data_IF_252230432045
#
_entry.id   IF_252230432045
#
_cell.length_a   1.000
_cell.length_b   1.000
_cell.length_c   1.000
_cell.angle_alpha   90.00
_cell.angle_beta   90.00
_cell.angle_gamma   90.00
#
_symmetry.space_group_name_H-M   'P 1'
#
loop_
_entity.id
_entity.type
_entity.pdbx_description
1 polymer ?
#
# COMPACT_ATOMS: atom_id res chain seq x y z
N UNK A 1 11.97 -10.69 2.55
CA UNK A 1 10.34 -10.47 3.02
C UNK A 1 9.13 -11.42 2.97
N UNK A 2 8.28 -11.17 3.49
CA UNK A 2 7.31 -11.84 3.57
C UNK A 2 6.61 -12.51 2.20
N UNK A 3 6.78 -14.22 2.22
CA UNK A 3 6.40 -13.93 0.43
C UNK A 3 4.97 -14.04 0.55
N UNK A 4 4.35 -13.68 -0.65
CA UNK A 4 3.04 -13.36 -1.17
C UNK A 4 2.47 -14.81 -1.31
N UNK A 5 1.36 -14.57 -1.39
CA UNK A 5 0.15 -16.33 -1.41
C UNK A 5 0.27 -15.93 -3.61
N UNK A 6 -0.19 -17.05 -3.52
CA UNK A 6 -0.69 -16.98 -4.99
C UNK A 6 -2.19 -16.22 -5.65
N UNK A 7 -2.92 -16.43 -4.91
CA UNK A 7 -3.97 -15.31 -5.38
C UNK A 7 -3.63 -13.81 -4.91
N UNK A 8 -3.09 -13.49 -4.16
CA UNK A 8 -2.05 -12.04 -3.76
C UNK A 8 -1.41 -11.18 -4.99
N UNK A 9 -0.59 -12.45 -5.74
CA UNK A 9 -0.08 -12.48 -6.63
C UNK A 9 -1.01 -12.29 -7.66
N UNK A 10 -1.76 -12.89 -8.16
CA UNK A 10 -3.31 -12.55 -8.75
C UNK A 10 -3.20 -11.51 -8.66
N UNK A 11 -4.07 -10.93 -7.57
CA UNK A 11 -4.33 -9.36 -7.45
C UNK A 11 -3.99 -8.48 -7.51
N UNK A 12 -2.27 -8.22 -7.51
CA UNK A 12 -1.16 -7.52 -7.96
C UNK A 12 -0.97 -7.66 -9.74
N UNK A 13 -1.10 -8.76 -10.01
CA UNK A 13 -1.46 -8.41 -11.61
C UNK A 13 -2.50 -8.09 -12.48
N UNK A 14 -3.59 -8.47 -11.75
CA UNK A 14 -4.63 -8.15 -11.88
C UNK A 14 -4.78 -6.50 -11.83
N UNK A 15 -4.26 -5.52 -11.09
CA UNK A 15 -4.20 -4.17 -10.99
C UNK A 15 -3.20 -3.10 -12.10
N UNK A 16 -2.15 -4.02 -12.03
CA UNK A 16 -1.44 -3.88 -13.10
C UNK A 16 -1.46 -3.93 -14.36
N UNK A 17 -2.68 -4.98 -14.39
CA UNK A 17 -2.62 -4.79 -16.30
C UNK A 17 -3.90 -4.04 -16.26
N UNK A 18 -4.62 -3.86 -15.33
CA UNK A 18 -5.81 -2.90 -15.49
C UNK A 18 -5.64 -1.29 -15.36
N UNK A 19 -4.68 -0.96 -14.64
CA UNK A 19 -3.83 0.24 -14.44
C UNK A 19 -4.57 1.47 -13.00
N UNK A 20 -6.07 0.70 -13.35
CA UNK A 20 -7.41 1.41 -12.33
C UNK A 20 -8.01 -0.27 -11.82
N UNK A 21 -7.72 -0.36 -10.20
CA UNK A 21 -8.07 -1.70 -10.28
C UNK A 21 -9.57 -1.23 -8.44
N UNK A 22 -10.59 -2.36 -8.51
CA UNK A 22 -10.69 -2.18 -6.84
C UNK A 22 -10.57 -3.64 -6.61
N UNK A 23 -9.82 -4.07 -5.80
CA UNK A 23 -9.51 -5.51 -5.01
C UNK A 23 -11.12 -5.58 -3.83
N UNK A 24 -11.73 -6.20 -4.61
CA UNK A 24 -12.90 -6.41 -3.72
C UNK A 24 -13.18 -7.71 -3.14
N UNK A 25 -11.58 -8.76 -2.94
CA UNK A 25 -11.57 -9.71 -1.69
C UNK A 25 -12.35 -9.63 -0.62
N UNK A 26 -12.35 -11.11 -0.07
CA UNK A 26 -13.40 -11.19 1.27
C UNK A 26 -12.39 -10.71 2.08
N UNK A 27 -12.76 -9.87 3.48
CA UNK A 27 -12.26 -9.87 4.48
C UNK A 27 -11.08 -10.81 5.15
N UNK A 28 -9.89 -10.22 5.32
CA UNK A 28 -8.65 -11.12 5.69
C UNK A 28 -7.89 -11.74 4.67
N UNK A 29 -8.36 -11.73 3.23
CA UNK A 29 -7.26 -12.03 2.39
C UNK A 29 -6.26 -11.47 1.59
N UNK A 30 -6.36 -9.80 2.82
CA UNK A 30 -4.52 -9.44 2.39
C UNK A 30 -4.49 -8.57 1.61
N UNK A 31 -5.91 -7.76 1.57
CA UNK A 31 -6.01 -6.52 0.43
C UNK A 31 -4.51 -5.60 0.09
N UNK A 32 -4.19 -5.03 1.72
CA UNK A 32 -3.36 -4.68 2.01
C UNK A 32 -2.26 -4.61 1.32
N UNK A 33 -1.78 -6.00 1.27
CA UNK A 33 -0.43 -6.33 1.16
C UNK A 33 -0.29 -6.76 -0.16
N UNK A 34 -1.56 -6.86 -0.99
CA UNK A 34 -1.63 -6.82 -2.83
C UNK A 34 -1.52 -5.63 -2.66
N UNK A 35 -1.83 -4.51 -2.23
CA UNK A 35 -2.20 -2.76 -2.62
C UNK A 35 -0.49 -2.40 -2.54
N UNK A 36 0.53 -3.15 -1.35
CA UNK A 36 1.72 -3.02 -1.23
C UNK A 36 2.67 -3.46 -2.30
N UNK A 37 2.07 -5.00 -2.65
CA UNK A 37 3.13 -5.27 -3.41
C UNK A 37 2.59 -4.77 -5.03
N UNK A 38 1.53 -4.18 -5.19
CA UNK A 38 1.48 -3.43 -6.70
C UNK A 38 1.76 -2.37 -6.57
N UNK A 39 2.62 -1.64 -4.98
CA UNK A 39 3.00 0.09 -5.18
C UNK A 39 4.75 -0.51 -5.31
N UNK A 40 4.91 -1.34 -5.08
CA UNK A 40 6.05 -2.01 -5.42
C UNK A 40 6.86 -2.26 -6.26
N UNK A 41 5.88 -3.20 -7.48
CA UNK A 41 5.83 -3.45 -8.84
C UNK A 41 5.57 -2.43 -9.65
N UNK A 42 5.13 -1.13 -9.09
CA UNK A 42 5.00 0.22 -9.77
C UNK A 42 6.57 1.09 -9.55
N UNK A 43 7.10 0.37 -8.42
CA UNK A 43 8.30 1.21 -8.19
C UNK A 43 9.32 0.12 -8.94
N UNK A 44 9.00 -0.44 -9.15
CA UNK A 44 10.67 -1.48 -9.85
C UNK A 44 10.41 -1.22 -11.46
N UNK A 45 8.80 -1.92 -11.98
CA UNK A 45 8.60 -1.90 -13.51
C UNK A 45 8.60 -0.17 -14.13
N UNK A 46 7.71 0.79 -13.14
CA UNK A 46 7.59 2.09 -13.38
C UNK A 46 8.35 3.10 -13.08
N UNK A 47 9.01 3.01 -12.33
CA UNK A 47 10.12 3.78 -11.52
C UNK A 47 9.40 5.39 -10.75
N UNK A 48 7.95 4.55 -9.97
CA UNK A 48 6.93 5.20 -9.18
C UNK A 48 7.54 5.33 -7.65
N UNK A 49 8.50 6.60 -7.75
CA UNK A 49 8.95 6.74 -6.29
C UNK A 49 7.85 7.17 -5.15
N UNK A 50 6.91 7.77 -5.47
CA UNK A 50 5.82 8.40 -4.39
C UNK A 50 4.65 7.48 -4.46
N UNK A 51 3.98 7.56 -3.60
CA UNK A 51 2.47 6.78 -3.53
C UNK A 51 1.56 7.44 -2.18
N UNK A 52 0.72 7.68 -2.62
CA UNK A 52 -0.38 7.68 -1.46
C UNK A 52 -1.65 7.23 -0.95
N UNK A 53 -1.39 6.97 0.10
CA UNK A 53 -2.49 6.09 0.35
C UNK A 53 -3.42 6.57 1.65
N UNK A 54 -5.09 6.57 1.18
CA UNK A 54 -5.85 7.43 1.80
C UNK A 54 -6.54 6.23 2.45
N UNK A 55 -6.75 6.36 3.92
CA UNK A 55 -7.42 5.20 4.63
C UNK A 55 -8.11 6.34 5.77
N UNK A 56 -8.75 5.10 7.00
CA UNK A 56 -9.14 5.80 8.12
C UNK A 56 -8.31 5.89 8.67
N UNK A 57 -8.58 6.85 9.65
CA UNK A 57 -7.30 7.94 10.60
C UNK A 57 -7.29 6.46 11.58
N UNK A 58 -7.62 5.64 12.42
CA UNK A 58 -7.42 4.64 12.99
C UNK A 58 -6.68 3.61 11.89
N UNK A 59 -6.23 3.28 10.78
CA UNK A 59 -5.66 2.56 10.28
C UNK A 59 -4.08 2.96 9.51
N UNK A 60 -3.81 4.43 9.36
CA UNK A 60 -2.97 4.61 9.33
C UNK A 60 -1.27 4.13 10.07
N UNK A 61 -1.43 3.99 11.21
CA UNK A 61 -0.07 3.11 11.93
C UNK A 61 -0.57 1.89 11.28
N UNK A 62 -1.38 0.81 11.12
CA UNK A 62 -1.74 -0.29 10.74
C UNK A 62 -0.54 -0.04 9.25
N UNK A 63 -1.17 0.59 8.39
CA UNK A 63 -0.54 0.99 7.03
C UNK A 63 1.28 0.73 7.00
N UNK A 64 1.43 2.35 7.72
CA UNK A 64 2.68 1.89 8.62
C UNK A 64 3.79 0.60 8.96
N UNK A 65 3.24 -0.15 9.58
CA UNK A 65 3.87 -1.06 10.32
C UNK A 65 3.89 -2.12 9.39
N UNK A 66 2.54 -2.35 8.41
CA UNK A 66 3.04 -3.14 7.04
C UNK A 66 3.78 -3.16 6.44
N UNK A 67 3.35 -1.62 6.13
CA UNK A 67 5.02 -1.16 4.55
C UNK A 67 6.14 -1.82 5.14
N UNK A 68 6.53 -1.44 6.82
CA UNK A 68 7.57 -1.26 6.68
C UNK A 68 8.17 -3.12 7.41
N UNK A 69 6.96 -4.09 7.74
CA UNK A 69 6.77 -5.29 7.40
C UNK A 69 7.40 -6.11 5.86
N UNK A 70 6.84 -5.41 5.42
CA UNK A 70 6.58 -6.17 3.65
C UNK A 70 7.54 -5.53 2.58
N UNK A 71 8.31 -4.61 2.90
CA UNK A 71 8.93 -3.66 1.69
C UNK A 71 10.19 -2.45 2.33
N UNK A 72 9.98 -2.37 3.30
CA UNK A 72 11.09 -1.17 4.33
C UNK A 72 11.11 -0.04 3.65
N UNK A 73 9.86 0.16 3.05
CA UNK A 73 9.78 1.78 2.95
C UNK A 73 9.42 2.95 3.67
N UNK A 74 10.37 4.19 3.62
CA UNK A 74 10.21 5.22 4.40
C UNK A 74 8.73 5.67 3.91
N UNK A 75 7.89 5.64 5.59
CA UNK A 75 6.14 6.11 5.38
C UNK A 75 6.66 7.55 5.97
N UNK A 76 5.31 8.32 5.86
CA UNK A 76 5.31 9.51 6.18
C UNK A 76 3.82 10.12 6.64
N UNK A 77 3.73 9.56 8.19
CA UNK A 77 2.20 9.67 8.13
C UNK A 77 1.71 11.16 8.74
N UNK A 78 0.53 11.27 7.95
CA UNK A 78 -0.19 13.00 7.62
C UNK A 78 -1.75 12.96 8.82
N UNK A 79 -1.04 13.28 9.58
CA UNK A 79 -1.95 13.31 10.87
C UNK A 79 -1.87 15.08 11.50
N UNK A 80 -2.93 15.17 12.60
CA UNK A 80 -3.07 16.48 12.84
C UNK A 80 -4.11 17.60 12.59
N UNK A 81 -3.98 18.74 13.07
CA UNK A 81 -4.61 19.89 12.01
C UNK A 81 -3.87 20.47 10.67
N UNK A 82 -4.21 21.50 10.68
CA UNK A 82 -3.95 21.92 9.72
C UNK A 82 -2.45 22.72 9.71
N UNK A 83 -2.15 23.38 10.65
CA UNK A 83 -0.76 23.78 11.26
C UNK A 83 0.58 22.69 11.30
N UNK A 84 -0.13 21.56 12.04
CA UNK A 84 0.76 20.18 11.87
C UNK A 84 1.40 19.41 10.66
N UNK A 85 0.25 19.62 9.90
CA UNK A 85 0.51 18.97 8.42
C UNK A 85 1.06 20.18 8.00
N UNK A 86 1.14 21.04 7.75
CA UNK A 86 2.47 22.04 7.02
C UNK A 86 3.93 21.39 7.46
N UNK A 87 4.31 21.49 8.64
CA UNK A 87 5.24 21.29 9.08
C UNK A 87 6.15 19.19 8.86
N UNK A 88 4.82 18.51 8.40
CA UNK A 88 5.12 17.07 7.71
C UNK A 88 5.58 16.60 6.96
#
# INVERSE_FOLDING_TARGET
KVDLLPYQLDGIAFAAGAGRAILADEMGLGKTIQAIGFAEFLAREAGIRKVLIVAPASLKSQWRSEIHRFCDRNVQLVDGSAGDRAET
#
